data_IF_075421648370
#
_entry.id   IF_075421648370
#
_cell.length_a   1.000
_cell.length_b   1.000
_cell.length_c   1.000
_cell.angle_alpha   90.00
_cell.angle_beta   90.00
_cell.angle_gamma   90.00
#
_symmetry.space_group_name_H-M   'P 1'
#
loop_
_entity.id
_entity.type
_entity.pdbx_description
1 polymer ?
#
# COMPACT_ATOMS: atom_id res chain seq x y z
N UNK A 1 -0.19 2.89 5.15
CA UNK A 1 0.70 3.45 6.80
C UNK A 1 0.38 2.62 7.75
N UNK A 2 1.41 3.12 8.71
CA UNK A 2 1.48 1.76 9.53
C UNK A 2 2.71 2.26 10.42
N UNK A 3 2.64 1.67 11.69
CA UNK A 3 4.10 1.59 12.77
C UNK A 3 4.90 0.70 12.00
N UNK A 4 6.27 1.44 12.21
CA UNK A 4 7.76 0.81 12.34
C UNK A 4 7.49 -1.14 12.39
N UNK A 5 6.41 -0.84 14.41
CA UNK A 5 6.89 -2.22 14.99
C UNK A 5 5.35 -2.91 14.36
N UNK A 6 5.50 -3.45 13.27
CA UNK A 6 4.70 -4.03 12.19
C UNK A 6 3.61 -5.35 13.00
N UNK A 7 2.54 -4.91 13.35
CA UNK A 7 1.79 -6.20 14.12
C UNK A 7 1.06 -7.23 12.92
N UNK A 8 0.75 -7.80 13.09
CA UNK A 8 -0.52 -9.06 12.60
C UNK A 8 -1.19 -8.21 11.44
N UNK A 9 -1.54 -7.53 11.92
CA UNK A 9 -2.60 -6.95 10.92
C UNK A 9 -1.75 -5.99 10.18
N UNK A 10 -0.54 -5.24 10.00
CA UNK A 10 0.22 -4.72 9.41
C UNK A 10 0.73 -5.47 8.58
N UNK A 11 1.51 -6.61 8.64
CA UNK A 11 1.82 -7.99 8.33
C UNK A 11 1.25 -8.37 7.39
N UNK A 12 -0.68 -8.56 7.89
CA UNK A 12 -1.61 -8.96 6.53
C UNK A 12 -1.74 -8.21 5.55
N UNK A 13 -1.55 -6.55 5.91
CA UNK A 13 -1.62 -5.74 4.49
C UNK A 13 -0.31 -5.42 3.76
N UNK A 14 0.70 -6.04 4.12
CA UNK A 14 1.95 -6.05 3.29
C UNK A 14 2.44 -7.51 2.40
N UNK A 15 1.44 -8.31 2.83
CA UNK A 15 1.65 -9.75 2.45
C UNK A 15 0.22 -9.55 1.06
N UNK A 16 -0.62 -8.86 1.63
CA UNK A 16 -2.08 -8.57 0.68
C UNK A 16 -1.64 -7.84 -0.85
N UNK A 17 -0.86 -6.63 -0.38
CA UNK A 17 0.04 -5.63 -1.39
C UNK A 17 0.76 -6.38 -2.24
N UNK A 18 1.56 -6.84 -1.76
CA UNK A 18 2.31 -8.29 -2.76
C UNK A 18 1.91 -9.43 -3.70
N UNK A 19 0.55 -9.87 -2.93
CA UNK A 19 0.07 -10.88 -3.96
C UNK A 19 -1.19 -9.79 -4.97
N UNK A 20 -1.20 -8.87 -4.40
CA UNK A 20 -2.40 -8.45 -5.41
C UNK A 20 -1.17 -7.56 -6.83
N UNK A 21 0.11 -7.22 -6.20
CA UNK A 21 0.56 -6.78 -7.23
C UNK A 21 1.14 -7.82 -8.21
N UNK A 22 1.78 -9.17 -7.64
CA UNK A 22 2.04 -10.48 -8.14
C UNK A 22 0.49 -11.17 -9.21
N UNK A 23 -0.53 -10.96 -8.97
CA UNK A 23 -1.73 -11.37 -9.65
C UNK A 23 -1.91 -10.65 -11.23
N UNK A 24 -0.94 -9.29 -10.96
CA UNK A 24 -1.66 -8.57 -12.45
C UNK A 24 -0.24 -8.87 -13.56
N UNK A 25 0.26 -10.04 -12.97
CA UNK A 25 1.49 -10.49 -14.51
C UNK A 25 1.99 -9.03 -14.93
N UNK A 26 1.93 -9.31 -16.17
CA UNK A 26 2.74 -8.83 -17.16
C UNK A 26 2.33 -6.95 -16.56
N UNK A 27 1.30 -6.62 -15.94
CA UNK A 27 0.92 -5.48 -15.89
C UNK A 27 1.53 -5.29 -14.46
N UNK A 28 2.84 -5.93 -13.82
CA UNK A 28 2.96 -5.73 -12.12
C UNK A 28 3.87 -4.58 -11.94
N UNK A 29 4.72 -4.37 -12.96
CA UNK A 29 5.59 -3.23 -13.31
C UNK A 29 5.17 -1.57 -13.50
N UNK A 30 3.25 -1.90 -13.52
CA UNK A 30 3.02 -0.59 -13.32
C UNK A 30 2.31 -0.26 -11.93
N UNK A 31 3.06 -1.04 -10.69
CA UNK A 31 2.56 -1.11 -9.48
C UNK A 31 3.57 -0.77 -8.32
N UNK A 32 3.82 0.09 -8.03
CA UNK A 32 4.66 0.25 -6.76
C UNK A 32 4.17 0.04 -5.30
N UNK A 33 4.56 -0.62 -4.17
CA UNK A 33 4.53 -0.62 -2.84
C UNK A 33 5.11 0.06 -1.93
N UNK A 34 4.52 1.24 -1.27
CA UNK A 34 4.85 2.03 -0.52
C UNK A 34 4.46 1.90 1.00
N UNK A 35 5.23 1.59 2.08
CA UNK A 35 4.98 1.52 3.45
C UNK A 35 5.23 3.12 4.00
N UNK A 36 4.69 3.80 4.68
CA UNK A 36 4.73 4.87 4.89
C UNK A 36 4.49 4.93 6.75
N UNK A 37 5.59 4.63 7.10
CA UNK A 37 6.09 4.59 9.18
C UNK A 37 5.48 5.90 9.42
N UNK A 38 4.66 5.29 10.30
CA UNK A 38 3.69 7.03 11.06
C UNK A 38 4.20 7.36 12.21
N UNK A 39 5.39 6.39 12.92
CA UNK A 39 6.10 6.76 13.88
C UNK A 39 7.42 6.77 13.69
N UNK A 40 8.29 6.85 15.11
CA UNK A 40 9.78 6.86 14.58
C UNK A 40 10.53 5.48 15.31
N UNK A 41 9.90 4.60 14.91
CA UNK A 41 9.98 2.87 15.51
C UNK A 41 10.31 2.49 13.66
N UNK A 42 11.95 2.39 13.80
CA UNK A 42 12.33 1.28 12.95
C UNK A 42 11.82 0.12 12.41
N UNK A 43 11.35 -0.46 10.82
CA UNK A 43 11.17 -1.70 10.43
C UNK A 43 11.72 -2.64 11.04
N UNK A 44 11.65 -3.82 11.63
CA UNK A 44 12.17 -4.77 11.72
C UNK A 44 13.07 -5.27 10.46
N UNK A 45 14.70 -5.44 10.18
CA UNK A 45 15.16 -5.78 8.68
C UNK A 45 14.59 -6.80 8.42
N UNK A 46 14.17 -7.91 9.08
CA UNK A 46 13.27 -9.30 8.49
C UNK A 46 12.73 -9.09 7.68
N UNK A 47 11.60 -8.19 8.13
CA UNK A 47 10.50 -7.62 7.79
C UNK A 47 10.69 -6.72 6.39
N UNK A 48 11.68 -6.15 6.12
CA UNK A 48 11.93 -5.23 4.99
C UNK A 48 12.86 -6.29 3.92
N UNK A 49 13.33 -7.26 4.31
CA UNK A 49 14.16 -8.27 3.69
C UNK A 49 12.76 -9.09 2.89
N UNK A 50 11.83 -9.51 3.61
CA UNK A 50 11.00 -10.57 3.37
C UNK A 50 10.25 -9.37 2.62
N UNK A 51 9.93 -8.75 2.32
CA UNK A 51 8.46 -7.73 1.53
C UNK A 51 9.91 -6.77 0.39
N UNK A 52 10.70 -7.24 0.31
CA UNK A 52 11.53 -6.91 -0.91
C UNK A 52 10.81 -5.87 -1.94
N UNK A 53 11.39 -5.08 -2.65
CA UNK A 53 10.43 -4.12 -3.56
C UNK A 53 9.47 -2.96 -3.23
N UNK A 54 9.36 -3.33 -1.89
CA UNK A 54 8.39 -2.16 -1.10
C UNK A 54 8.91 -1.36 -0.59
N UNK A 55 9.25 0.32 -0.88
CA UNK A 55 9.30 1.20 -0.39
C UNK A 55 8.97 1.58 0.90
N UNK A 56 10.28 1.42 2.39
CA UNK A 56 9.63 1.73 3.79
C UNK A 56 10.04 3.39 3.85
N UNK A 57 9.59 4.02 4.05
CA UNK A 57 9.81 5.53 4.39
C UNK A 57 9.04 5.96 5.26
N UNK A 58 9.94 6.46 6.24
CA UNK A 58 9.25 7.01 7.55
C UNK A 58 8.71 8.68 7.45
N UNK A 59 7.60 8.90 7.86
CA UNK A 59 6.62 9.88 7.47
C UNK A 59 6.41 10.47 8.91
N UNK A 60 6.99 9.92 10.06
CA UNK A 60 6.52 10.48 10.84
C UNK A 60 6.35 11.97 11.76
N UNK A 61 7.04 12.88 10.77
CA UNK A 61 7.29 14.65 10.97
C UNK A 61 6.69 14.54 9.32
N UNK A 62 5.77 14.09 8.87
CA UNK A 62 5.77 14.65 7.98
C UNK A 62 3.98 15.02 7.74
N UNK A 63 4.32 15.86 7.12
CA UNK A 63 2.46 16.61 6.52
C UNK A 63 1.67 15.40 5.40
N UNK A 64 2.30 14.88 4.93
CA UNK A 64 2.11 14.24 3.72
C UNK A 64 0.95 13.37 4.39
N UNK A 65 1.18 12.33 5.63
CA UNK A 65 -0.03 11.58 6.08
C UNK A 65 -1.33 12.03 6.30
N UNK A 66 -1.07 13.63 6.88
CA UNK A 66 -2.77 14.93 7.59
C UNK A 66 -3.00 14.64 6.06
N UNK A 67 -2.18 14.73 4.53
CA UNK A 67 -3.28 14.29 3.24
C UNK A 67 -4.41 13.27 3.27
N UNK A 68 -3.39 12.29 3.78
CA UNK A 68 -4.56 10.93 3.13
C UNK A 68 -5.66 10.80 3.87
N UNK A 69 -5.71 11.12 5.34
CA UNK A 69 -6.85 10.86 6.51
C UNK A 69 -6.07 11.02 7.55
N UNK A 70 -7.25 10.97 8.93
CA UNK A 70 -7.16 11.64 9.92
C UNK A 70 -6.39 10.48 10.40
N UNK A 71 -5.43 10.81 11.50
CA UNK A 71 -4.34 9.61 11.96
C UNK A 71 -5.24 8.01 12.94
N UNK A 72 -6.62 8.25 12.84
CA UNK A 72 -7.32 6.91 13.57
C UNK A 72 -7.49 5.98 12.56
N UNK A 73 -7.44 6.48 11.37
CA UNK A 73 -8.08 5.46 10.29
C UNK A 73 -6.83 5.57 9.40
N UNK A 74 -5.53 6.04 9.30
CA UNK A 74 -4.35 5.56 8.48
C UNK A 74 -4.34 4.31 8.31
N UNK A 75 -4.03 3.54 9.45
CA UNK A 75 -3.20 2.50 9.76
C UNK A 75 -4.44 1.05 9.32
N UNK A 76 -5.66 1.72 9.25
CA UNK A 76 -6.65 0.71 8.88
C UNK A 76 -7.36 0.50 7.52
N UNK A 77 -6.84 0.74 6.54
CA UNK A 77 -6.74 1.07 5.42
C UNK A 77 -5.40 0.64 4.68
N UNK A 78 -6.01 0.32 3.32
CA UNK A 78 -4.23 0.33 2.20
C UNK A 78 -4.70 1.26 1.49
N UNK A 79 -4.28 2.20 0.78
CA UNK A 79 -4.94 3.26 -0.45
C UNK A 79 -4.20 2.85 -1.53
N UNK A 80 -4.66 2.99 -2.69
CA UNK A 80 -4.22 3.17 -3.77
C UNK A 80 -4.19 4.67 -4.46
N UNK A 81 -3.05 5.26 -4.98
CA UNK A 81 -2.66 6.23 -5.59
C UNK A 81 -2.14 6.34 -6.77
N UNK A 82 -3.08 7.04 -7.41
CA UNK A 82 -2.48 7.08 -9.17
C UNK A 82 -1.07 8.05 -9.04
N UNK A 83 -0.44 7.63 -10.45
CA UNK A 83 1.21 8.91 -10.40
C UNK A 83 1.05 9.57 -10.27
N UNK A 84 0.31 10.96 -10.09
CA UNK A 84 0.01 12.01 -10.02
C UNK A 84 -0.18 12.77 -8.57
N UNK A 85 -0.16 11.29 -7.42
CA UNK A 85 -0.36 11.28 -6.18
C UNK A 85 -1.87 11.92 -5.49
N UNK A 86 -3.14 11.71 -6.41
CA UNK A 86 -4.36 11.55 -6.27
C UNK A 86 -5.11 10.02 -5.59
N UNK A 87 -5.52 10.20 -4.17
CA UNK A 87 -6.42 8.98 -3.69
C UNK A 87 -7.22 8.42 -4.64
N UNK A 88 -7.57 7.33 -4.93
CA UNK A 88 -8.40 6.81 -6.37
C UNK A 88 -9.04 5.93 -4.91
N UNK A 89 -8.59 5.18 -4.57
CA UNK A 89 -9.36 4.00 -3.58
C UNK A 89 -8.85 3.89 -2.52
N UNK A 90 -9.68 3.11 -1.49
CA UNK A 90 -8.71 2.99 -0.18
C UNK A 90 -9.52 1.21 0.00
N UNK A 91 -8.71 0.15 0.47
CA UNK A 91 -9.13 -0.94 0.94
C UNK A 91 -9.01 -1.34 2.49
N UNK A 92 -9.67 -2.07 3.03
CA UNK A 92 -9.78 -2.18 4.40
C UNK A 92 -8.92 -3.16 4.64
N UNK A 93 -8.19 -3.06 5.97
CA UNK A 93 -7.12 -3.43 6.50
C UNK A 93 -7.18 -5.28 6.72
N UNK A 94 -9.05 -5.69 6.77
CA UNK A 94 -9.23 -7.06 6.61
C UNK A 94 -9.66 -7.69 5.26
N UNK A 95 -8.84 -7.15 4.13
CA UNK A 95 -9.64 -7.05 2.52
C UNK A 95 -9.54 -8.41 1.95
N UNK A 96 -10.60 -8.72 1.25
CA UNK A 96 -10.52 -9.85 0.15
C UNK A 96 -9.72 -9.42 -1.17
N UNK A 97 -8.56 -10.25 -0.70
CA UNK A 97 -7.35 -9.96 -1.82
C UNK A 97 -7.77 -9.98 -3.56
N UNK A 98 -8.79 -11.42 -3.56
CA UNK A 98 -9.53 -11.42 -4.99
C UNK A 98 -10.22 -10.29 -5.55
N UNK A 99 -11.35 -9.25 -4.87
CA UNK A 99 -11.55 -8.44 -5.02
C UNK A 99 -10.82 -7.09 -4.97
N UNK A 100 -9.47 -7.18 -4.27
CA UNK A 100 -8.55 -5.96 -4.47
C UNK A 100 -8.34 -6.07 -5.92
N UNK A 101 -7.73 -7.47 -5.90
CA UNK A 101 -6.97 -7.28 -7.44
C UNK A 101 -7.56 -7.67 -8.78
N UNK A 102 -9.00 -7.93 -8.30
CA UNK A 102 -9.93 -7.62 -10.00
C UNK A 102 -10.28 -5.69 -9.96
N UNK A 103 -10.30 -5.09 -8.63
CA UNK A 103 -10.76 -3.60 -9.15
C UNK A 103 -9.14 -3.47 -9.46
N UNK A 104 -8.31 -3.57 -9.11
CA UNK A 104 -6.71 -3.06 -9.86
C UNK A 104 -6.99 -2.82 -11.01
N UNK A 105 -6.78 -4.77 -11.73
CA UNK A 105 -6.60 -4.84 -12.58
C UNK A 105 -7.21 -3.90 -13.55
N UNK A 106 -8.78 -3.96 -13.15
CA UNK A 106 -10.15 -3.10 -13.99
C UNK A 106 -9.55 -1.82 -14.29
N UNK A 107 -8.65 -1.18 -13.24
CA UNK A 107 -8.52 0.33 -13.56
C UNK A 107 -7.15 0.44 -14.07
N UNK A 108 -6.38 -0.75 -14.38
CA UNK A 108 -4.96 -0.88 -15.05
C UNK A 108 -5.74 -0.37 -16.58
N UNK A 109 -6.54 -1.42 -16.49
CA UNK A 109 -7.09 -1.57 -17.75
C UNK A 109 -7.74 -0.28 -18.53
N UNK A 110 -8.33 0.41 -17.76
CA UNK A 110 -9.17 1.42 -18.15
C UNK A 110 -8.30 2.92 -18.25
N UNK A 111 -6.93 2.70 -17.53
CA UNK A 111 -5.67 3.33 -17.94
C UNK A 111 -5.46 3.38 -19.43
N UNK A 112 -4.72 2.02 -19.24
CA UNK A 112 -4.48 1.86 -20.72
C UNK A 112 -5.39 1.99 -22.18
N UNK A 113 -6.65 2.52 -22.25
CA UNK A 113 -7.26 2.79 -23.05
C UNK A 113 -7.60 4.35 -23.22
N UNK A 114 -6.85 5.11 -21.96
CA UNK A 114 -6.77 6.74 -21.75
C UNK A 114 -5.60 7.14 -22.44
N UNK A 115 -4.83 6.12 -22.72
CA UNK A 115 -3.58 6.61 -23.57
C UNK A 115 -3.58 6.49 -25.26
#
# INVERSE_FOLDING_TARGET
>A
VDSGNCDEICKNKLYFMRQVRMVQGKEKHRIERLFLVNDKIQPDSELVKQYEGTYFVNAAESEILDLIETKDVQKKHIYLIDPIGNLMMRFPENIDGTKMGHDIKRLLHVSQLEH
#
